data_IF_922950368656
#
_entry.id   IF_922950368656
#
_cell.length_a   1.000
_cell.length_b   1.000
_cell.length_c   1.000
_cell.angle_alpha   90.00
_cell.angle_beta   90.00
_cell.angle_gamma   90.00
#
_symmetry.space_group_name_H-M   'P 1'
#
loop_
_entity.id
_entity.type
_entity.pdbx_description
1 polymer ?
#
# COMPACT_ATOMS: atom_id res chain seq x y z
N UNK A 1 -12.53 -4.09 -14.92
CA UNK A 1 -11.26 -4.66 -14.57
C UNK A 1 -11.47 -3.94 -13.34
N UNK A 2 -10.94 -4.83 -12.01
CA UNK A 2 -10.74 -4.51 -10.72
C UNK A 2 -9.15 -3.77 -10.48
N UNK A 3 -8.64 -2.75 -10.26
CA UNK A 3 -7.12 -2.32 -9.54
C UNK A 3 -7.26 -1.43 -8.70
N UNK A 4 -6.95 -2.21 -7.97
CA UNK A 4 -6.57 -1.54 -6.42
C UNK A 4 -5.54 -1.44 -5.63
N UNK A 5 -5.15 -0.11 -5.10
CA UNK A 5 -3.61 -0.20 -4.33
C UNK A 5 -3.96 0.01 -2.86
N UNK A 6 -2.99 -1.34 -2.26
CA UNK A 6 -3.77 -1.16 -0.60
C UNK A 6 -2.23 -0.44 -0.14
N UNK A 7 -2.82 0.76 0.78
CA UNK A 7 -1.91 1.36 1.61
C UNK A 7 -1.87 0.44 3.21
N UNK A 8 -1.09 -0.18 3.55
CA UNK A 8 -0.74 -0.60 5.02
C UNK A 8 -0.13 0.52 6.06
N UNK A 9 -0.52 0.99 6.75
CA UNK A 9 0.46 1.70 7.26
C UNK A 9 0.80 1.35 8.93
N UNK A 10 2.10 2.19 9.40
CA UNK A 10 2.08 1.55 11.00
C UNK A 10 1.25 2.23 11.83
N UNK A 11 0.93 1.91 13.05
CA UNK A 11 0.11 1.59 14.11
C UNK A 11 0.97 2.74 14.96
N UNK A 12 1.74 3.34 14.85
CA UNK A 12 2.63 4.57 15.28
C UNK A 12 2.95 5.48 14.08
N UNK A 13 3.70 6.89 14.91
CA UNK A 13 4.12 8.14 14.04
C UNK A 13 4.54 7.79 13.10
N UNK A 14 4.80 7.69 11.42
CA UNK A 14 5.89 7.22 10.72
C UNK A 14 5.31 8.02 9.37
N UNK A 15 6.87 9.00 9.37
CA UNK A 15 7.17 9.67 8.51
C UNK A 15 6.44 9.15 6.65
N UNK A 16 7.38 8.57 6.69
CA UNK A 16 7.07 7.97 5.17
C UNK A 16 5.66 7.26 4.97
N UNK A 17 4.80 6.39 5.94
CA UNK A 17 3.49 6.92 5.75
C UNK A 17 2.35 7.77 5.46
N UNK A 18 3.17 8.87 5.86
CA UNK A 18 2.47 10.03 5.75
C UNK A 18 2.71 10.40 4.20
N UNK A 19 3.83 10.60 3.57
CA UNK A 19 4.52 10.55 2.57
C UNK A 19 3.16 10.04 1.62
N UNK A 20 3.42 9.37 1.63
CA UNK A 20 2.46 7.66 0.81
C UNK A 20 1.04 8.29 0.36
N UNK A 21 0.42 8.60 2.06
CA UNK A 21 -0.65 9.01 1.97
C UNK A 21 -0.96 10.48 1.39
N UNK A 22 0.38 11.65 0.83
CA UNK A 22 -0.09 12.62 0.22
C UNK A 22 0.08 12.03 -1.34
N UNK A 23 0.87 11.49 -1.71
CA UNK A 23 1.27 11.06 -2.78
C UNK A 23 -0.09 10.23 -3.76
N UNK A 24 -0.06 8.77 -2.72
CA UNK A 24 -0.78 8.20 -3.77
C UNK A 24 -2.29 8.23 -3.73
N UNK A 25 -3.03 9.04 -2.95
CA UNK A 25 -4.30 9.76 -3.70
C UNK A 25 -4.81 9.96 -4.98
N UNK A 26 -3.77 10.93 -5.69
CA UNK A 26 -3.42 11.66 -6.65
C UNK A 26 -2.68 10.45 -8.13
N UNK A 27 -2.00 9.91 -7.55
CA UNK A 27 -1.31 8.61 -8.50
C UNK A 27 -2.40 7.50 -8.93
N UNK A 28 -2.98 6.90 -7.51
CA UNK A 28 -4.00 6.05 -7.84
C UNK A 28 -5.22 6.85 -8.93
N UNK A 29 -5.56 7.99 -8.87
CA UNK A 29 -6.60 8.57 -9.65
C UNK A 29 -6.17 8.89 -11.30
N UNK A 30 -4.62 9.33 -11.21
CA UNK A 30 -4.51 9.23 -12.74
C UNK A 30 -4.05 8.15 -13.13
N UNK A 31 -4.45 6.74 -12.50
CA UNK A 31 -4.03 5.35 -13.36
C UNK A 31 -5.19 4.68 -13.14
N UNK A 32 -6.32 5.00 -12.84
CA UNK A 32 -7.61 4.67 -12.57
C UNK A 32 -7.82 3.17 -11.32
N UNK A 33 -6.13 3.39 -10.64
CA UNK A 33 -6.92 2.55 -9.33
C UNK A 33 -7.51 2.66 -8.01
N UNK A 34 -8.36 1.82 -7.57
CA UNK A 34 -9.16 2.39 -5.84
C UNK A 34 -8.15 2.55 -5.00
N UNK A 35 -7.81 3.75 -4.21
CA UNK A 35 -7.02 3.42 -3.06
C UNK A 35 -7.65 2.98 -1.76
N UNK A 36 -6.90 2.07 -0.73
CA UNK A 36 -7.47 0.98 0.15
C UNK A 36 -6.67 1.64 0.86
N UNK A 37 -6.94 2.54 2.08
CA UNK A 37 -5.50 2.81 3.01
C UNK A 37 -6.01 1.98 4.32
N UNK A 38 -5.26 1.27 4.94
CA UNK A 38 -5.28 0.16 6.18
C UNK A 38 -4.47 0.29 7.03
N UNK A 39 -5.08 0.72 8.61
CA UNK A 39 -3.98 0.59 9.92
C UNK A 39 -3.50 -0.40 10.13
N UNK A 40 -2.10 -0.67 10.26
CA UNK A 40 -1.56 -2.46 10.61
C UNK A 40 -1.96 -2.03 12.56
N UNK A 41 -3.27 -3.02 13.21
CA UNK A 41 -2.99 -2.80 14.40
C UNK A 41 -2.60 -4.39 15.07
N UNK A 42 -1.30 -3.71 15.25
CA UNK A 42 -0.87 -5.13 16.08
C UNK A 42 -1.43 -5.56 17.35
N UNK A 43 -1.78 -6.47 17.87
CA UNK A 43 -2.04 -7.54 19.08
C UNK A 43 -1.26 -7.77 19.72
N UNK A 44 -0.16 -8.35 19.40
CA UNK A 44 0.70 -8.80 20.20
C UNK A 44 0.80 -10.45 20.04
N UNK A 45 -0.50 -10.43 18.91
CA UNK A 45 -0.66 -12.03 18.89
C UNK A 45 -0.72 -12.65 17.43
N UNK A 46 0.53 -12.83 16.82
CA UNK A 46 1.43 -13.09 15.64
C UNK A 46 0.30 -13.78 14.58
N UNK A 47 -0.74 -14.88 15.21
CA UNK A 47 -1.85 -15.32 14.63
C UNK A 47 -2.69 -14.29 14.24
N UNK A 48 -3.19 -13.30 14.45
CA UNK A 48 -3.80 -12.48 14.16
C UNK A 48 -3.35 -11.29 14.00
N UNK A 49 -1.82 -11.00 14.03
CA UNK A 49 -1.18 -9.91 13.40
C UNK A 49 -0.66 -9.81 11.87
N UNK A 50 -1.19 -8.72 11.31
CA UNK A 50 -0.79 -9.22 9.76
C UNK A 50 0.78 -8.77 9.09
N UNK A 51 1.21 -9.87 8.70
CA UNK A 51 2.77 -10.26 8.67
C UNK A 51 3.69 -9.06 7.74
N UNK A 52 3.53 -7.85 8.62
CA UNK A 52 4.45 -6.66 8.06
C UNK A 52 4.96 -5.95 8.61
N UNK A 53 6.23 -6.21 8.32
CA UNK A 53 7.36 -5.83 9.36
C UNK A 53 8.47 -4.39 8.95
N UNK A 54 7.52 -3.70 7.82
CA UNK A 54 8.05 -2.52 7.64
C UNK A 54 6.99 -1.49 6.82
N UNK A 55 6.94 -0.28 7.22
CA UNK A 55 5.96 0.71 7.12
C UNK A 55 6.49 1.52 6.12
N UNK A 56 5.62 2.39 5.25
CA UNK A 56 4.51 1.58 5.18
C UNK A 56 4.62 0.56 4.22
N UNK A 57 3.33 -0.56 3.75
CA UNK A 57 3.68 -1.59 3.45
C UNK A 57 2.76 -1.20 1.69
N UNK A 58 3.27 -1.57 0.82
CA UNK A 58 1.78 -1.01 -0.80
C UNK A 58 1.87 -2.60 -1.48
N UNK A 59 0.37 -2.80 -1.50
CA UNK A 59 0.26 -3.52 -2.57
C UNK A 59 -0.69 -3.41 -3.34
N UNK A 60 -0.36 -3.91 -4.92
CA UNK A 60 -1.06 -3.69 -6.19
C UNK A 60 -2.22 -5.15 -6.25
N UNK A 61 -3.02 -5.25 -6.41
CA UNK A 61 -4.28 -5.82 -7.00
C UNK A 61 -5.21 -5.43 -8.19
N UNK A 62 -4.80 -6.66 -9.15
CA UNK A 62 -5.66 -6.34 -10.43
C UNK A 62 -6.38 -7.48 -10.59
N UNK A 63 -7.86 -7.31 -10.50
CA UNK A 63 -9.21 -8.61 -10.97
C UNK A 63 -8.74 -9.64 -10.21
N UNK A 64 -8.34 -9.21 -8.65
CA UNK A 64 -8.36 -9.79 -7.53
C UNK A 64 -7.77 -10.73 -7.20
N UNK A 65 -6.39 -10.54 -7.94
CA UNK A 65 -4.82 -11.40 -7.71
C UNK A 65 -3.52 -10.11 -7.65
N UNK A 66 -2.93 -10.28 -6.57
CA UNK A 66 -1.66 -10.06 -5.78
C UNK A 66 -0.89 -9.81 -6.84
N UNK A 67 -0.41 -8.43 -7.33
CA UNK A 67 0.62 -8.51 -8.41
C UNK A 67 1.66 -7.81 -8.00
N UNK A 68 1.87 -7.10 -7.12
CA UNK A 68 3.03 -6.76 -6.42
C UNK A 68 3.21 -6.29 -4.84
N UNK A 69 4.14 -6.19 -3.70
CA UNK A 69 4.36 -5.75 -2.58
C UNK A 69 5.30 -5.23 -2.48
N UNK A 70 5.67 -4.16 -1.83
CA UNK A 70 6.57 -3.14 -1.75
C UNK A 70 6.60 -2.78 -0.04
N UNK A 71 7.72 -3.13 0.67
CA UNK A 71 7.83 -2.66 1.79
C UNK A 71 8.76 -1.67 2.21
N UNK A 72 8.06 -1.29 2.84
CA UNK A 72 9.06 0.78 2.57
C UNK A 72 7.96 1.46 1.85
N UNK A 73 8.44 3.40 1.56
CA UNK A 73 7.78 3.95 0.52
C UNK A 73 8.72 4.24 -0.63
N UNK A 74 8.67 3.78 -1.87
CA UNK A 74 9.34 4.14 -3.03
C UNK A 74 8.35 4.55 -3.79
N UNK A 75 8.19 5.83 -4.54
CA UNK A 75 7.56 6.63 -5.38
C UNK A 75 7.64 5.61 -7.09
N UNK A 76 9.00 5.45 -6.96
CA UNK A 76 9.42 5.15 -8.46
C UNK A 76 8.92 3.99 -8.58
N UNK A 77 9.22 2.86 -7.73
CA UNK A 77 9.08 1.43 -7.65
C UNK A 77 7.21 1.34 -8.02
N UNK A 78 6.54 1.85 -7.04
CA UNK A 78 5.10 2.36 -7.14
C UNK A 78 4.30 2.27 -8.58
N UNK A 79 5.01 3.42 -9.06
CA UNK A 79 5.15 4.25 -9.96
C UNK A 79 5.20 3.33 -11.52
N UNK A 80 6.42 2.61 -10.90
CA UNK A 80 6.62 1.29 -12.38
C UNK A 80 5.92 0.62 -12.05
N UNK A 81 5.56 -0.06 -11.04
CA UNK A 81 4.60 -1.01 -11.49
C UNK A 81 3.26 -0.86 -12.09
N UNK A 82 2.37 0.20 -11.44
CA UNK A 82 0.96 0.56 -11.63
C UNK A 82 1.42 1.10 -13.20
N UNK A 83 1.95 1.60 -14.04
CA UNK A 83 2.02 1.67 -15.43
C UNK A 83 1.78 0.68 -16.16
N UNK A 84 2.13 -1.08 -15.49
CA UNK A 84 1.82 -2.07 -16.14
C UNK A 84 0.46 -2.49 -16.30
N UNK A 85 -0.33 -1.59 -16.33
CA UNK A 85 -2.49 -2.01 -16.02
C UNK A 85 -2.94 -1.25 -16.22
#
# INVERSE_FOLDING_TARGET
>A
MSKQLILITAPFNCGYCETAKKALPKICKNHGFELIEMQDEKTGNPEEDLPVDMYPTIMVRVNEEMKFVNRGWSKEKVLNEIKKY
#
